data_IF_146157757464
#
_entry.id   IF_146157757464
#
_cell.length_a   1.000
_cell.length_b   1.000
_cell.length_c   1.000
_cell.angle_alpha   90.00
_cell.angle_beta   90.00
_cell.angle_gamma   90.00
#
_symmetry.space_group_name_H-M   'P 1'
#
loop_
_entity.id
_entity.type
_entity.pdbx_description
1 polymer ?
#
# COMPACT_ATOMS: atom_id res chain seq x y z
N UNK A 1 0.75 -15.25 -31.03
CA UNK A 1 0.81 -14.31 -31.74
C UNK A 1 1.87 -13.35 -31.47
N UNK A 2 2.42 -13.14 -32.58
CA UNK A 2 3.86 -12.95 -32.60
C UNK A 2 4.11 -11.18 -32.89
N UNK A 3 4.90 -10.95 -31.66
CA UNK A 3 4.85 -9.52 -30.97
C UNK A 3 5.90 -8.73 -32.52
N UNK A 4 4.80 -7.39 -32.84
CA UNK A 4 5.62 -6.75 -34.13
C UNK A 4 6.60 -6.86 -33.98
N UNK A 5 7.83 -6.23 -34.64
CA UNK A 5 9.51 -6.36 -34.74
C UNK A 5 9.44 -4.69 -34.45
N UNK A 6 8.61 -3.76 -34.90
CA UNK A 6 8.24 -2.59 -34.02
C UNK A 6 8.16 -2.05 -32.75
N UNK A 7 7.23 -3.01 -32.28
CA UNK A 7 6.95 -2.92 -30.63
C UNK A 7 8.05 -3.23 -29.90
N UNK A 8 9.33 -4.19 -30.58
CA UNK A 8 10.45 -4.65 -29.90
C UNK A 8 11.23 -3.75 -29.66
N UNK A 9 11.52 -3.10 -31.38
CA UNK A 9 12.72 -1.83 -31.34
C UNK A 9 12.06 -0.70 -30.11
N UNK A 10 10.86 0.25 -30.25
CA UNK A 10 10.61 0.74 -29.21
C UNK A 10 10.38 0.52 -27.63
N UNK A 11 10.40 -0.87 -27.51
CA UNK A 11 10.74 -1.47 -26.07
C UNK A 11 12.47 -1.57 -26.03
N UNK A 12 13.32 -1.62 -27.25
CA UNK A 12 14.88 -1.70 -27.20
C UNK A 12 15.32 -0.02 -26.71
N UNK A 13 14.60 0.96 -27.98
CA UNK A 13 14.92 2.22 -27.44
C UNK A 13 14.71 2.47 -26.12
N UNK A 14 13.46 2.41 -25.36
CA UNK A 14 12.80 2.91 -24.30
C UNK A 14 13.83 1.79 -23.15
N UNK A 15 14.49 0.77 -23.48
CA UNK A 15 15.92 0.35 -22.58
C UNK A 15 17.10 1.11 -22.39
N UNK A 16 17.16 1.33 -23.97
CA UNK A 16 18.58 2.53 -23.98
C UNK A 16 18.23 3.38 -23.66
N UNK A 17 17.50 4.14 -23.97
CA UNK A 17 17.03 5.72 -23.10
C UNK A 17 17.25 5.30 -21.20
N UNK A 18 17.64 4.41 -20.86
CA UNK A 18 17.60 4.13 -19.15
C UNK A 18 18.66 5.40 -18.87
N UNK A 19 18.99 6.26 -19.24
CA UNK A 19 19.51 7.50 -18.62
C UNK A 19 18.46 8.74 -18.33
N UNK A 20 17.24 8.32 -19.05
CA UNK A 20 15.98 8.98 -18.96
C UNK A 20 15.01 8.84 -17.52
N UNK A 21 15.66 7.21 -16.48
CA UNK A 21 14.87 6.88 -15.85
C UNK A 21 15.61 6.93 -14.60
N UNK A 22 16.02 7.84 -14.92
CA UNK A 22 17.15 8.54 -13.16
C UNK A 22 15.98 8.78 -12.77
N UNK A 23 15.63 8.58 -11.26
CA UNK A 23 14.47 8.95 -10.32
C UNK A 23 15.06 10.66 -10.43
N UNK A 24 14.64 11.28 -10.19
CA UNK A 24 14.99 12.94 -10.26
C UNK A 24 15.32 12.82 -8.98
N UNK A 25 16.76 13.37 -8.56
CA UNK A 25 17.18 13.51 -7.43
C UNK A 25 16.50 14.46 -6.59
N UNK A 26 15.80 15.37 -6.55
CA UNK A 26 14.98 16.47 -5.95
C UNK A 26 13.82 16.43 -6.81
N UNK A 27 12.81 15.71 -6.91
CA UNK A 27 11.64 15.95 -7.53
C UNK A 27 10.78 17.19 -6.86
N UNK A 28 11.32 17.67 -5.47
CA UNK A 28 10.44 18.78 -5.10
C UNK A 28 10.86 20.48 -6.01
N UNK A 29 12.31 20.43 -5.94
CA UNK A 29 12.81 21.30 -6.66
C UNK A 29 12.28 21.88 -8.15
N UNK A 30 12.15 20.45 -8.58
CA UNK A 30 11.53 20.24 -9.80
C UNK A 30 10.08 21.59 -10.35
N UNK A 31 9.05 20.59 -9.22
CA UNK A 31 7.87 20.94 -9.23
C UNK A 31 7.65 22.10 -9.01
N UNK A 32 8.55 22.99 -7.42
CA UNK A 32 8.61 24.11 -7.28
C UNK A 32 9.14 25.18 -8.53
N UNK A 33 9.98 24.69 -9.42
CA UNK A 33 10.46 25.67 -10.45
C UNK A 33 9.08 25.38 -11.54
N UNK A 34 8.51 24.33 -11.45
CA UNK A 34 7.66 24.30 -12.75
C UNK A 34 5.96 25.72 -12.09
N UNK A 35 5.93 25.06 -10.70
CA UNK A 35 4.95 26.32 -10.23
C UNK A 35 5.21 27.58 -10.21
N UNK A 36 6.62 28.11 -9.89
CA UNK A 36 6.89 29.51 -10.33
C UNK A 36 6.65 29.82 -11.69
N UNK A 37 6.58 28.83 -12.63
CA UNK A 37 6.33 29.45 -14.15
C UNK A 37 4.94 28.90 -14.70
N UNK A 38 3.90 29.13 -13.57
CA UNK A 38 2.50 28.84 -13.47
C UNK A 38 1.83 27.52 -14.45
N UNK A 39 2.62 26.58 -14.54
CA UNK A 39 2.40 25.48 -15.24
C UNK A 39 1.50 24.37 -14.81
N UNK A 40 1.62 24.79 -13.11
CA UNK A 40 0.96 23.78 -12.31
C UNK A 40 0.97 24.11 -10.85
N UNK A 41 0.33 23.49 -9.76
CA UNK A 41 -0.32 23.68 -8.69
C UNK A 41 0.66 22.68 -7.60
N UNK A 42 1.51 23.17 -6.65
CA UNK A 42 2.05 22.39 -6.08
C UNK A 42 1.49 22.19 -4.65
N UNK A 43 0.81 21.10 -4.23
CA UNK A 43 -0.01 20.67 -2.96
C UNK A 43 1.32 20.67 -1.83
N UNK A 44 1.81 21.75 -1.77
CA UNK A 44 2.47 21.59 -0.21
C UNK A 44 1.94 20.81 1.12
N UNK A 45 2.99 20.49 1.61
CA UNK A 45 2.86 20.08 3.18
C UNK A 45 2.75 21.34 4.32
N UNK A 46 1.63 20.89 5.01
CA UNK A 46 1.27 22.03 5.84
C UNK A 46 1.11 22.23 7.05
N UNK A 47 1.57 21.02 7.42
CA UNK A 47 0.96 19.99 9.17
C UNK A 47 2.93 19.42 9.54
N UNK A 48 2.68 19.20 10.80
CA UNK A 48 3.71 18.51 11.24
C UNK A 48 4.10 17.21 10.61
N UNK A 49 5.87 17.30 10.56
CA UNK A 49 5.96 15.87 9.21
C UNK A 49 6.89 15.32 10.43
N UNK A 50 7.34 14.03 9.78
CA UNK A 50 8.35 13.51 10.24
C UNK A 50 9.70 13.13 9.14
N UNK A 51 10.98 12.90 9.41
CA UNK A 51 11.91 13.17 8.05
C UNK A 51 12.29 11.98 8.47
N UNK A 52 12.16 11.34 7.32
CA UNK A 52 12.92 9.43 6.57
C UNK A 52 13.55 9.55 5.10
N UNK A 53 14.61 9.05 5.35
CA UNK A 53 15.86 9.08 4.26
C UNK A 53 15.08 8.04 3.13
N UNK A 54 15.21 7.77 2.13
CA UNK A 54 15.12 7.95 0.94
C UNK A 54 16.04 6.77 0.27
N UNK A 55 16.23 5.85 -0.58
CA UNK A 55 17.39 5.01 -0.84
C UNK A 55 19.06 5.69 -1.61
N UNK A 56 18.55 7.03 -1.88
CA UNK A 56 19.74 8.04 -2.21
C UNK A 56 19.92 8.83 -1.17
N UNK A 57 19.22 9.18 -0.07
CA UNK A 57 20.17 10.06 0.84
C UNK A 57 18.63 11.49 0.73
N UNK A 58 18.27 11.12 -0.08
CA UNK A 58 17.03 12.49 -0.14
C UNK A 58 16.58 12.53 0.84
N UNK A 59 15.90 13.28 1.83
CA UNK A 59 14.99 13.77 3.13
C UNK A 59 13.77 13.54 2.50
N UNK A 60 12.80 12.39 2.53
CA UNK A 60 11.35 12.56 2.84
C UNK A 60 10.29 13.09 3.86
N UNK A 61 10.21 14.16 4.04
CA UNK A 61 9.17 14.48 4.48
C UNK A 61 7.50 14.21 4.60
N UNK A 62 6.97 13.63 5.28
CA UNK A 62 5.88 12.78 5.77
C UNK A 62 4.97 13.55 7.05
N UNK A 63 3.95 13.82 6.43
CA UNK A 63 3.03 14.76 7.06
C UNK A 63 1.67 13.65 8.42
N UNK A 64 1.95 14.18 9.58
CA UNK A 64 1.46 13.19 10.41
C UNK A 64 -0.08 12.98 10.08
N UNK A 65 -1.06 14.14 10.48
CA UNK A 65 -2.26 14.46 11.02
C UNK A 65 -2.73 14.76 9.33
N UNK A 66 -4.36 15.54 8.90
CA UNK A 66 -4.55 16.10 8.18
C UNK A 66 -4.51 15.20 6.80
N UNK A 67 -4.33 13.52 6.91
CA UNK A 67 -4.31 12.85 5.33
C UNK A 67 -5.69 12.50 4.88
N UNK A 68 -5.66 12.64 3.55
CA UNK A 68 -6.68 12.35 2.89
C UNK A 68 -6.04 11.07 1.92
N UNK A 69 -6.88 10.13 2.28
CA UNK A 69 -6.79 8.61 2.13
C UNK A 69 -7.26 7.86 0.56
N UNK A 70 -6.19 7.56 -0.09
CA UNK A 70 -6.67 7.59 -1.51
C UNK A 70 -6.80 5.87 -1.51
N UNK A 71 -8.21 5.72 -1.66
CA UNK A 71 -8.38 3.74 -2.17
C UNK A 71 -7.77 3.31 -2.76
N UNK A 72 -7.28 3.84 -3.40
CA UNK A 72 -6.50 3.73 -5.21
C UNK A 72 -8.04 3.15 -6.12
N UNK A 73 -8.25 1.82 -6.27
CA UNK A 73 -9.50 1.18 -7.06
C UNK A 73 -10.42 0.67 -5.74
N UNK A 74 -11.79 0.69 -6.96
CA UNK A 74 -12.33 -0.26 -6.02
C UNK A 74 -12.26 -1.48 -5.58
N UNK A 75 -11.46 -2.54 -5.47
CA UNK A 75 -10.98 -3.97 -5.64
C UNK A 75 -10.40 -3.55 -4.21
N UNK A 76 -9.53 -2.52 -4.00
CA UNK A 76 -8.39 -1.72 -3.06
C UNK A 76 -8.97 -1.42 -2.16
N UNK A 77 -10.21 -0.70 -2.37
CA UNK A 77 -11.01 -0.42 -0.84
C UNK A 77 -12.39 -1.17 -0.47
N UNK A 78 -12.16 -2.41 -0.69
CA UNK A 78 -12.66 -3.61 -0.34
C UNK A 78 -11.85 -5.01 -0.02
N UNK A 79 -10.55 -5.00 -0.07
CA UNK A 79 -9.34 -5.58 0.70
C UNK A 79 -10.12 -5.82 2.06
N UNK A 80 -10.14 -6.96 2.81
CA UNK A 80 -11.00 -6.73 4.34
C UNK A 80 -9.48 -6.10 5.43
N UNK A 81 -10.78 -5.76 6.44
CA UNK A 81 -9.54 -4.95 7.26
C UNK A 81 -8.58 -3.71 6.83
N UNK A 82 -8.11 -3.50 5.39
CA UNK A 82 -7.00 -3.06 5.12
C UNK A 82 -7.10 -1.69 5.12
N UNK A 83 -8.71 -0.94 5.06
CA UNK A 83 -8.74 0.83 5.36
C UNK A 83 -9.24 0.95 6.66
N UNK A 84 -9.79 0.26 6.96
CA UNK A 84 -10.56 -0.23 9.03
C UNK A 84 -9.45 -0.05 9.42
N UNK A 85 -8.26 -0.44 9.50
CA UNK A 85 -7.01 -0.93 9.94
C UNK A 85 -6.27 0.59 10.33
N UNK A 86 -6.07 0.72 9.11
CA UNK A 86 -5.57 2.27 9.40
C UNK A 86 -5.94 2.94 9.75
N UNK A 87 -7.45 3.25 9.36
CA UNK A 87 -8.24 4.89 10.06
C UNK A 87 -8.60 4.33 11.53
N UNK A 88 -8.28 2.98 12.32
CA UNK A 88 -8.20 2.93 13.50
C UNK A 88 -6.81 3.33 14.28
N UNK A 89 -5.97 2.89 13.47
CA UNK A 89 -4.93 3.49 13.49
C UNK A 89 -4.47 4.78 13.98
N UNK A 90 -4.87 5.44 13.17
CA UNK A 90 -4.98 7.10 13.01
C UNK A 90 -5.92 7.42 13.96
N UNK A 91 -6.82 6.97 13.92
CA UNK A 91 -7.63 7.62 15.19
C UNK A 91 -7.21 7.36 16.65
N UNK A 92 -6.68 5.87 16.77
CA UNK A 92 -5.75 6.21 18.02
C UNK A 92 -4.67 6.54 18.39
N UNK A 93 -3.64 7.34 17.23
CA UNK A 93 -2.65 8.09 17.60
C UNK A 93 -3.60 9.57 18.30
N UNK A 94 -4.73 9.91 18.01
CA UNK A 94 -5.23 11.44 17.64
C UNK A 94 -4.76 11.97 16.81
N UNK A 95 -4.86 11.31 15.25
CA UNK A 95 -4.47 12.06 13.96
C UNK A 95 -5.66 11.89 13.07
N UNK A 96 -6.30 13.24 12.30
CA UNK A 96 -7.04 13.33 11.35
C UNK A 96 -6.99 13.00 10.34
N UNK A 97 -7.97 12.21 9.61
CA UNK A 97 -7.91 12.30 8.25
C UNK A 97 -9.24 12.56 7.15
N UNK A 98 -9.48 12.32 6.39
CA UNK A 98 -10.31 12.38 5.49
C UNK A 98 -10.25 11.42 4.24
N UNK A 99 -11.39 10.34 4.47
CA UNK A 99 -12.03 9.55 3.41
C UNK A 99 -12.87 9.80 2.59
N UNK A 100 -12.39 10.32 1.44
CA UNK A 100 -13.24 10.77 0.36
C UNK A 100 -14.09 9.71 -0.29
N UNK A 101 -15.58 9.90 -0.78
CA UNK A 101 -16.45 9.54 -1.06
C UNK A 101 -16.52 9.55 -2.78
N UNK A 102 -15.87 10.87 -3.38
CA UNK A 102 -15.49 10.79 -4.42
C UNK A 102 -14.18 11.02 -5.33
N UNK A 103 -13.30 9.95 -4.99
CA UNK A 103 -12.49 9.25 -4.94
C UNK A 103 -12.36 8.89 -6.73
N UNK A 104 -11.52 8.90 -7.38
CA UNK A 104 -11.45 8.36 -8.88
C UNK A 104 -10.57 7.01 -8.76
N UNK A 105 -10.88 5.74 -9.65
CA UNK A 105 -9.67 4.53 -9.82
C UNK A 105 -8.12 5.53 -9.44
N UNK A 106 -6.96 4.70 -9.02
CA UNK A 106 -5.64 5.58 -9.76
C UNK A 106 -5.29 5.37 -11.26
N UNK A 107 -6.14 4.58 -11.79
CA UNK A 107 -5.91 3.75 -13.26
C UNK A 107 -4.77 2.87 -13.68
N UNK A 108 -3.61 2.59 -12.24
CA UNK A 108 -2.67 1.74 -11.98
C UNK A 108 -2.85 0.82 -12.71
N UNK A 109 -3.80 0.04 -12.59
CA UNK A 109 -4.65 -1.38 -13.28
C UNK A 109 -4.18 -1.46 -14.42
N UNK A 110 -5.20 -0.38 -15.26
CA UNK A 110 -5.27 0.08 -17.25
C UNK A 110 -4.00 0.06 -17.07
N UNK A 111 -2.57 0.76 -16.32
CA UNK A 111 -1.64 1.60 -17.41
C UNK A 111 -0.85 0.26 -17.33
N UNK A 112 -0.49 -0.73 -16.08
CA UNK A 112 0.12 -1.55 -16.44
C UNK A 112 -0.45 -3.19 -17.13
N UNK A 113 -1.61 -3.05 -16.76
CA UNK A 113 -2.14 -4.09 -17.71
C UNK A 113 -2.87 -4.03 -18.72
N UNK A 114 -3.16 -3.15 -19.42
CA UNK A 114 -3.51 -2.66 -20.75
C UNK A 114 -2.42 -1.65 -21.73
N UNK A 115 -2.08 -2.08 -22.51
CA UNK A 115 -1.13 -0.99 -23.92
C UNK A 115 -2.34 -0.15 -24.21
N UNK A 116 -3.31 -0.35 -24.21
CA UNK A 116 -4.02 0.30 -24.84
C UNK A 116 -5.05 2.24 -24.60
N UNK A 117 -4.69 2.25 -23.70
CA UNK A 117 -4.71 3.65 -22.57
C UNK A 117 -3.94 4.50 -23.22
N UNK A 118 -4.60 5.88 -23.12
CA UNK A 118 -3.77 6.70 -23.47
C UNK A 118 -3.23 7.71 -22.36
N UNK A 119 -2.05 7.88 -22.21
CA UNK A 119 -0.70 7.92 -20.93
C UNK A 119 -1.53 9.38 -20.42
N UNK A 120 -1.96 10.38 -21.70
CA UNK A 120 -2.47 11.98 -21.04
C UNK A 120 -4.10 11.52 -20.25
N UNK A 121 -4.91 10.55 -20.60
CA UNK A 121 -6.10 10.62 -19.99
C UNK A 121 -6.30 9.99 -18.63
N UNK A 122 -4.87 9.09 -18.29
CA UNK A 122 -4.48 8.14 -17.45
C UNK A 122 -3.75 9.08 -16.05
N UNK A 123 -2.81 10.00 -16.94
CA UNK A 123 -2.53 11.00 -15.76
C UNK A 123 -3.06 11.92 -15.31
N UNK A 124 -4.08 12.16 -16.65
CA UNK A 124 -5.41 13.23 -15.83
C UNK A 124 -5.79 12.88 -14.50
N UNK A 125 -6.61 11.26 -14.72
CA UNK A 125 -7.38 10.98 -13.33
C UNK A 125 -6.42 10.63 -12.17
N UNK A 126 -5.00 10.17 -12.30
CA UNK A 126 -4.46 11.00 -10.70
C UNK A 126 -4.20 11.90 -10.69
N UNK A 127 -4.26 13.29 -11.63
CA UNK A 127 -4.01 14.17 -11.23
C UNK A 127 -5.30 15.16 -10.34
N UNK A 128 -6.35 14.29 -11.19
CA UNK A 128 -7.93 14.25 -10.28
C UNK A 128 -8.06 14.08 -9.16
N UNK A 129 -7.56 13.37 -8.64
CA UNK A 129 -7.30 12.71 -7.27
C UNK A 129 -6.60 13.82 -6.32
N UNK A 130 -5.37 14.24 -6.85
CA UNK A 130 -4.97 15.38 -6.36
C UNK A 130 -5.43 16.83 -6.12
N UNK A 131 -5.92 17.34 -7.23
CA UNK A 131 -7.02 17.85 -7.28
C UNK A 131 -7.85 18.12 -6.31
N UNK A 132 -8.55 16.74 -6.03
CA UNK A 132 -9.53 16.66 -5.03
C UNK A 132 -8.91 16.54 -3.83
N UNK A 133 -7.73 16.07 -3.65
CA UNK A 133 -7.47 16.41 -2.03
C UNK A 133 -7.22 17.61 -1.85
N UNK A 134 -6.00 18.38 -3.16
CA UNK A 134 -6.04 19.56 -2.39
C UNK A 134 -7.34 21.29 -2.27
N UNK A 135 -8.94 20.60 -2.75
CA UNK A 135 -9.86 21.17 -2.78
C UNK A 135 -10.20 20.62 -1.02
N UNK A 136 -10.23 19.74 -0.83
CA UNK A 136 -10.49 19.60 0.86
C UNK A 136 -9.56 20.06 2.09
N UNK A 137 -8.11 20.66 1.42
CA UNK A 137 -7.25 21.05 2.16
C UNK A 137 -6.37 19.50 3.20
N UNK A 138 -6.56 18.40 2.93
CA UNK A 138 -6.09 17.33 3.05
C UNK A 138 -4.94 16.56 2.04
N UNK A 139 -3.88 16.32 2.77
CA UNK A 139 -2.68 15.85 2.03
C UNK A 139 -2.76 14.08 1.41
N UNK A 140 -2.62 14.26 0.42
CA UNK A 140 -2.76 12.63 0.00
C UNK A 140 -1.88 11.54 0.91
N UNK A 141 -2.84 10.67 0.89
CA UNK A 141 -2.14 9.50 1.47
C UNK A 141 -2.38 8.12 0.59
N UNK A 142 -1.45 7.57 -0.17
CA UNK A 142 -1.58 6.20 -0.74
C UNK A 142 -1.92 4.89 -0.12
N UNK A 143 -2.95 4.37 -0.40
CA UNK A 143 -3.21 3.46 0.00
C UNK A 143 -2.73 1.92 -0.21
N UNK A 144 -2.10 1.66 -1.72
CA UNK A 144 -1.78 0.74 -2.58
C UNK A 144 -0.59 1.02 -2.78
N UNK A 145 0.50 -0.12 -3.14
CA UNK A 145 2.21 -0.23 -3.59
C UNK A 145 1.98 0.11 -4.91
N UNK A 146 1.06 -0.45 -5.62
CA UNK A 146 0.83 -0.21 -7.31
C UNK A 146 0.19 1.53 -7.52
N UNK A 147 -0.72 1.70 -6.80
CA UNK A 147 -0.79 3.32 -7.14
C UNK A 147 0.01 4.11 -6.59
N UNK A 148 1.28 4.01 -5.53
CA UNK A 148 2.26 4.82 -5.12
C UNK A 148 3.02 4.77 -6.15
N UNK A 149 3.38 3.44 -7.16
CA UNK A 149 4.47 3.50 -7.97
C UNK A 149 3.81 4.44 -9.11
N UNK A 150 2.80 4.07 -9.50
CA UNK A 150 2.25 4.70 -10.83
C UNK A 150 1.94 6.63 -10.44
N UNK A 151 1.68 6.41 -9.42
CA UNK A 151 1.65 7.95 -9.13
C UNK A 151 3.41 8.90 -9.13
N UNK A 152 3.63 8.11 -8.63
CA UNK A 152 5.23 8.72 -9.05
C UNK A 152 5.83 8.17 -10.32
N UNK A 153 5.53 7.84 -10.78
CA UNK A 153 5.53 7.71 -12.46
C UNK A 153 4.59 8.89 -13.26
N UNK A 154 3.76 9.41 -12.86
CA UNK A 154 3.22 10.12 -13.61
C UNK A 154 3.05 11.51 -13.19
N UNK A 155 3.74 11.70 -11.79
CA UNK A 155 4.48 12.66 -11.56
C UNK A 155 5.62 13.05 -12.37
N UNK A 156 6.73 12.05 -12.42
CA UNK A 156 8.00 12.18 -13.29
C UNK A 156 8.02 12.51 -14.74
N UNK A 157 6.73 12.01 -15.36
CA UNK A 157 6.65 12.12 -16.33
C UNK A 157 6.12 13.52 -16.99
N UNK A 158 4.75 13.66 -16.59
CA UNK A 158 4.56 15.76 -15.84
C UNK A 158 5.50 16.31 -15.89
N UNK A 159 6.67 16.11 -14.84
CA UNK A 159 7.92 17.04 -14.85
C UNK A 159 8.74 16.88 -15.56
N UNK A 160 9.17 15.74 -16.60
CA UNK A 160 10.04 15.72 -17.87
C UNK A 160 9.72 15.86 -19.26
N UNK A 161 8.55 15.69 -19.51
CA UNK A 161 7.45 16.32 -20.68
C UNK A 161 6.46 17.41 -20.80
N UNK A 162 7.06 17.59 -21.23
CA UNK A 162 5.91 19.30 -21.47
C UNK A 162 5.06 19.23 -22.54
N UNK A 163 4.75 18.40 -23.32
CA UNK A 163 4.16 18.22 -23.79
C UNK A 163 2.68 17.51 -23.29
N UNK A 164 2.95 16.40 -22.52
CA UNK A 164 2.16 15.20 -21.87
C UNK A 164 1.30 16.64 -20.59
N UNK A 165 1.95 17.19 -20.11
CA UNK A 165 2.12 18.45 -19.28
C UNK A 165 1.13 18.82 -19.71
N UNK A 166 0.93 19.71 -20.67
CA UNK A 166 0.45 20.78 -21.46
C UNK A 166 -1.06 19.87 -21.99
N UNK A 167 -1.18 18.68 -22.87
CA UNK A 167 -2.26 17.70 -22.76
C UNK A 167 -3.42 18.02 -21.48
N UNK A 168 -2.32 17.16 -20.59
CA UNK A 168 -3.13 16.74 -18.91
C UNK A 168 -3.61 18.02 -18.47
N UNK A 169 -3.01 19.42 -18.47
CA UNK A 169 -3.56 20.44 -17.82
C UNK A 169 -4.44 20.87 -18.87
N UNK A 170 -4.93 21.01 -19.99
CA UNK A 170 -5.90 20.95 -21.19
C UNK A 170 -7.13 20.34 -21.01
N UNK A 171 -7.07 18.99 -20.60
CA UNK A 171 -7.70 18.10 -19.53
C UNK A 171 -8.56 18.83 -18.56
N UNK A 172 -7.71 19.08 -17.69
CA UNK A 172 -8.35 19.35 -16.55
C UNK A 172 -8.97 20.49 -16.44
N UNK A 173 -8.52 21.55 -17.13
CA UNK A 173 -9.05 22.91 -17.34
C UNK A 173 -10.63 22.61 -17.93
N UNK A 174 -10.97 21.60 -19.02
CA UNK A 174 -12.38 21.09 -18.93
C UNK A 174 -12.94 20.67 -18.23
N UNK A 175 -12.26 20.29 -16.86
CA UNK A 175 -13.18 19.65 -15.36
C UNK A 175 -12.95 20.55 -14.93
N UNK A 176 -13.01 22.10 -15.05
CA UNK A 176 -13.00 23.29 -14.53
C UNK A 176 -11.65 23.20 -13.09
N UNK A 177 -10.44 21.83 -13.19
CA UNK A 177 -9.73 21.92 -12.80
C UNK A 177 -8.47 22.19 -12.95
N UNK A 178 -7.46 22.66 -11.96
CA UNK A 178 -6.24 22.64 -11.81
C UNK A 178 -5.36 21.39 -12.20
N UNK A 179 -3.91 21.56 -12.85
CA UNK A 179 -3.09 20.43 -12.74
C UNK A 179 -2.40 20.57 -11.58
N UNK A 180 -2.48 19.58 -10.11
CA UNK A 180 -2.21 19.74 -9.06
C UNK A 180 -1.23 18.21 -9.10
N UNK A 181 -0.11 18.50 -8.16
CA UNK A 181 0.70 17.60 -7.58
C UNK A 181 1.34 17.53 -6.60
N UNK A 182 1.27 16.60 -5.33
CA UNK A 182 1.46 17.28 -4.34
C UNK A 182 3.21 16.70 -4.45
N UNK A 183 3.69 17.70 -3.25
CA UNK A 183 5.44 18.11 -2.88
C UNK A 183 5.72 16.68 -2.67
N UNK A 184 5.31 15.83 -2.15
CA UNK A 184 5.63 14.60 -1.93
C UNK A 184 4.84 13.51 -2.27
N UNK A 185 4.81 12.16 -2.58
CA UNK A 185 3.89 11.08 -2.92
C UNK A 185 4.31 9.97 -1.39
N UNK A 186 3.03 9.95 -0.84
CA UNK A 186 3.34 9.14 0.28
C UNK A 186 2.71 7.86 0.46
N UNK A 187 3.32 6.60 0.86
CA UNK A 187 2.51 5.49 0.88
C UNK A 187 1.90 5.43 2.66
N UNK A 188 0.77 4.68 2.86
CA UNK A 188 0.84 4.54 4.13
C UNK A 188 1.34 3.38 4.98
N UNK A 189 2.16 2.91 4.19
CA UNK A 189 3.64 2.13 5.23
C UNK A 189 4.84 3.00 5.33
N UNK A 190 4.74 4.52 4.52
CA UNK A 190 6.07 4.94 5.01
C UNK A 190 5.52 5.64 5.71
N UNK A 191 4.35 6.39 5.87
CA UNK A 191 3.59 6.88 7.36
C UNK A 191 3.73 6.15 8.37
N UNK A 192 3.68 4.60 8.38
CA UNK A 192 3.33 3.54 9.24
C UNK A 192 5.12 3.77 10.01
N UNK A 193 6.04 3.86 9.19
CA UNK A 193 7.55 3.70 9.19
C UNK A 193 7.95 4.65 10.01
N UNK A 194 7.55 5.87 9.42
CA UNK A 194 7.84 7.73 10.18
C UNK A 194 7.32 7.10 11.45
N UNK A 195 6.32 6.52 12.07
CA UNK A 195 5.63 6.71 13.38
C UNK A 195 5.94 5.57 14.17
N UNK A 196 6.08 4.45 13.88
CA UNK A 196 6.25 3.29 14.50
C UNK A 196 6.69 3.22 15.81
N UNK A 197 7.88 4.34 16.30
CA UNK A 197 7.88 4.34 17.67
C UNK A 197 6.47 4.66 18.34
N UNK A 198 5.61 5.42 17.79
CA UNK A 198 3.83 6.34 18.20
C UNK A 198 3.22 5.26 18.52
N UNK A 199 4.01 4.64 17.30
CA UNK A 199 2.55 3.26 17.51
C UNK A 199 3.14 2.13 18.50
N UNK A 200 4.43 2.13 18.37
CA UNK A 200 4.64 0.71 19.55
C UNK A 200 4.39 1.49 20.80
N UNK A 201 4.67 2.72 20.96
CA UNK A 201 4.16 3.50 22.30
C UNK A 201 2.87 3.09 22.38
N UNK A 202 2.05 3.06 21.87
CA UNK A 202 0.27 2.47 22.32
C UNK A 202 -0.08 1.27 21.66
N UNK A 203 1.02 0.31 22.32
CA UNK A 203 0.88 -1.45 22.00
C UNK A 203 0.55 -1.36 23.20
N UNK A 204 -0.54 -2.63 23.45
CA UNK A 204 -1.15 -3.06 24.54
C UNK A 204 -0.92 -4.19 24.51
N UNK A 205 -0.58 -5.41 23.04
CA UNK A 205 -0.50 -6.55 23.44
C UNK A 205 1.14 -6.83 22.96
N UNK A 206 1.37 -7.94 23.78
CA UNK A 206 2.86 -8.15 23.41
C UNK A 206 2.92 -8.74 21.84
N UNK A 207 3.64 -8.49 21.18
CA UNK A 207 3.43 -9.53 20.05
C UNK A 207 5.56 -10.18 19.83
N UNK A 208 6.25 -10.42 20.90
CA UNK A 208 7.58 -10.87 20.71
C UNK A 208 7.77 -12.03 20.47
N UNK A 209 6.70 -12.93 20.80
CA UNK A 209 6.66 -14.08 20.35
C UNK A 209 6.32 -14.54 18.83
N UNK A 210 5.79 -13.74 18.19
CA UNK A 210 5.29 -13.49 16.74
C UNK A 210 6.42 -13.42 15.58
N UNK A 211 6.79 -14.91 14.99
CA UNK A 211 7.46 -14.77 13.80
C UNK A 211 6.76 -14.11 13.01
N UNK A 212 7.25 -13.10 12.23
CA UNK A 212 7.13 -12.49 10.80
C UNK A 212 8.18 -12.69 9.85
N UNK A 213 7.37 -12.53 8.44
CA UNK A 213 8.01 -12.48 7.41
C UNK A 213 7.37 -11.42 6.42
N UNK A 214 8.53 -10.81 5.98
CA UNK A 214 7.47 -9.52 5.29
C UNK A 214 7.94 -9.80 3.29
N UNK A 215 6.73 -9.43 2.57
CA UNK A 215 6.72 -9.60 1.53
C UNK A 215 6.78 -8.23 1.08
N UNK A 216 7.79 -7.47 0.40
CA UNK A 216 7.56 -6.34 0.21
C UNK A 216 7.01 -6.20 -0.55
N UNK A 217 6.44 -4.89 -1.09
CA UNK A 217 5.76 -4.85 -2.62
C UNK A 217 6.44 -4.53 -3.31
N UNK A 218 6.21 -5.02 -5.33
CA UNK A 218 7.75 -4.87 -5.73
C UNK A 218 7.29 -3.56 -6.57
N UNK A 219 6.14 -2.84 -6.70
CA UNK A 219 5.60 -1.58 -7.11
C UNK A 219 6.18 -0.63 -6.00
N UNK A 220 6.37 -0.53 -5.14
CA UNK A 220 6.76 0.21 -3.74
C UNK A 220 8.01 0.64 -4.30
N UNK A 221 8.93 -0.30 -4.37
CA UNK A 221 10.81 -0.14 -4.67
C UNK A 221 11.58 -0.35 -6.14
N UNK A 222 10.62 -1.61 -6.85
CA UNK A 222 11.41 -1.17 -8.18
C UNK A 222 10.76 -0.58 -9.22
N UNK A 223 9.51 0.86 -9.08
CA UNK A 223 9.49 1.41 -9.98
C UNK A 223 9.81 2.96 -10.25
N UNK A 224 10.08 3.35 -9.21
CA UNK A 224 10.68 4.76 -8.42
C UNK A 224 11.71 4.42 -7.42
N UNK A 225 13.17 3.71 -7.84
CA UNK A 225 13.66 3.38 -6.60
C UNK A 225 14.57 4.27 -5.70
N UNK A 226 14.52 5.39 -6.34
CA UNK A 226 15.06 6.46 -5.39
C UNK A 226 14.35 7.37 -4.19
N UNK A 227 12.93 7.15 -4.20
CA UNK A 227 12.18 7.37 -3.56
C UNK A 227 11.85 6.44 -2.44
N UNK A 228 12.33 4.90 -2.58
CA UNK A 228 11.41 4.27 -1.26
C UNK A 228 12.49 4.75 -0.08
N UNK A 229 11.78 4.05 1.00
CA UNK A 229 12.31 4.10 2.16
C UNK A 229 13.35 3.11 2.27
N UNK A 230 14.59 3.43 2.79
CA UNK A 230 15.79 2.58 3.01
C UNK A 230 16.66 2.90 4.70
N UNK A 231 16.42 1.91 5.13
CA UNK A 231 17.55 2.17 6.42
C UNK A 231 18.55 1.74 6.82
N UNK A 232 19.14 2.45 6.99
CA UNK A 232 20.89 1.24 7.01
C UNK A 232 20.98 -0.22 8.81
N UNK A 233 19.73 0.99 9.25
CA UNK A 233 20.12 -0.29 10.53
C UNK A 233 19.02 -1.59 10.14
N UNK A 234 18.22 -1.48 9.25
CA UNK A 234 17.29 -3.03 8.79
C UNK A 234 17.97 -3.21 7.30
N UNK A 235 18.01 -4.47 7.60
CA UNK A 235 19.10 -5.23 5.65
C UNK A 235 20.35 -4.51 5.72
N UNK A 236 21.33 -3.56 6.36
CA UNK A 236 22.26 -2.52 6.07
C UNK A 236 21.56 -1.60 5.16
N UNK A 237 20.58 -1.56 4.95
CA UNK A 237 20.31 -0.72 3.80
C UNK A 237 20.12 -0.73 2.67
N UNK A 238 20.27 -2.14 1.93
CA UNK A 238 20.43 -3.07 1.09
C UNK A 238 18.68 -2.72 0.20
N UNK A 239 17.62 -3.13 1.64
CA UNK A 239 16.19 -3.34 0.96
C UNK A 239 15.46 -2.13 1.35
N UNK A 240 14.10 -2.00 1.42
CA UNK A 240 12.94 -1.41 1.45
C UNK A 240 12.75 -1.56 2.93
N UNK A 241 12.76 -0.66 4.03
CA UNK A 241 12.61 -0.66 5.65
C UNK A 241 10.84 -0.73 5.99
N UNK A 242 10.37 0.09 5.43
CA UNK A 242 8.82 0.52 5.65
C UNK A 242 8.08 -0.40 6.78
N UNK A 243 7.97 -1.75 5.92
CA UNK A 243 7.16 -2.90 6.86
C UNK A 243 7.97 -3.80 7.77
N UNK A 244 9.33 -3.74 7.71
CA UNK A 244 10.17 -4.50 8.66
C UNK A 244 10.81 -3.50 9.24
N UNK A 245 10.45 -2.36 9.76
CA UNK A 245 10.84 -1.50 10.54
C UNK A 245 9.39 -1.23 11.95
N UNK A 246 8.58 -1.13 11.44
CA UNK A 246 7.22 -1.13 12.00
C UNK A 246 7.26 -2.67 12.82
N UNK A 247 7.22 -3.76 12.30
CA UNK A 247 7.36 -4.93 12.95
C UNK A 247 8.53 -5.16 13.91
N UNK A 248 9.40 -4.94 13.78
CA UNK A 248 10.72 -4.57 14.77
C UNK A 248 10.35 -3.47 16.15
N UNK A 249 10.06 -2.70 15.37
CA UNK A 249 9.65 -1.37 16.75
C UNK A 249 8.58 -1.79 17.58
N UNK A 250 7.56 -3.09 16.68
CA UNK A 250 6.91 -3.66 17.85
C UNK A 250 7.08 -4.80 18.64
N UNK A 251 8.40 -5.56 18.37
CA UNK A 251 8.87 -6.24 19.29
C UNK A 251 8.74 -7.55 18.16
N UNK A 252 8.52 -7.59 17.38
CA UNK A 252 8.43 -8.80 16.12
C UNK A 252 9.64 -9.37 15.94
N UNK A 253 9.48 -11.14 15.79
CA UNK A 253 10.88 -11.75 15.35
C UNK A 253 10.72 -11.67 13.82
N UNK A 254 11.69 -10.66 12.89
CA UNK A 254 11.11 -10.78 12.11
C UNK A 254 12.21 -11.77 11.32
N UNK A 255 11.90 -12.61 10.42
CA UNK A 255 12.69 -13.91 9.80
C UNK A 255 12.29 -13.28 8.27
N UNK A 256 14.05 -13.45 7.90
CA UNK A 256 14.03 -13.46 6.37
C UNK A 256 13.88 -14.85 5.62
N UNK A 257 13.77 -14.80 4.14
CA UNK A 257 13.62 -15.80 3.33
C UNK A 257 14.21 -15.23 2.10
N UNK A 258 14.61 -16.25 0.96
CA UNK A 258 15.21 -16.20 -0.01
C UNK A 258 14.80 -15.29 -1.39
N UNK A 259 13.47 -15.76 -1.89
CA UNK A 259 12.77 -15.18 -2.45
C UNK A 259 12.38 -13.70 -2.31
N UNK A 260 12.39 -13.17 -1.48
CA UNK A 260 11.68 -11.97 -1.02
C UNK A 260 11.67 -10.77 -2.07
N UNK A 261 12.58 -10.52 -2.66
CA UNK A 261 12.74 -9.70 -4.39
C UNK A 261 11.87 -10.09 -5.25
N UNK A 262 11.11 -11.37 -5.05
CA UNK A 262 10.42 -12.03 -6.48
C UNK A 262 8.95 -11.20 -6.37
N UNK A 263 8.34 -10.93 -7.28
CA UNK A 263 7.39 -10.79 -7.29
C UNK A 263 6.01 -11.68 -6.46
N UNK A 264 4.92 -11.05 -5.94
CA UNK A 264 3.72 -11.92 -5.61
C UNK A 264 3.41 -12.69 -6.06
N UNK A 265 3.03 -12.89 -7.51
CA UNK A 265 2.46 -13.72 -8.69
C UNK A 265 1.21 -13.13 -9.07
N UNK A 266 0.81 -11.84 -8.60
CA UNK A 266 -0.32 -10.81 -9.02
C UNK A 266 -0.30 -10.47 -10.18
N UNK A 267 0.65 -9.85 -10.69
CA UNK A 267 1.26 -9.96 -12.45
C UNK A 267 -0.41 -9.39 -13.54
N UNK A 268 -0.90 -8.03 -13.23
CA UNK A 268 -2.19 -7.14 -13.30
C UNK A 268 -2.19 -8.43 -14.37
N UNK A 269 -1.58 -8.52 -15.78
CA UNK A 269 -2.44 -9.78 -16.86
C UNK A 269 -3.07 -10.93 -16.31
N UNK A 270 -1.75 -11.54 -15.78
CA UNK A 270 -1.89 -13.17 -15.59
C UNK A 270 -3.01 -12.97 -13.89
N UNK A 271 -3.57 -12.22 -13.72
CA UNK A 271 -4.62 -13.03 -12.54
C UNK A 271 -5.69 -12.74 -13.25
N UNK A 272 -5.75 -12.12 -14.73
CA UNK A 272 -7.28 -11.92 -15.42
C UNK A 272 -7.14 -12.87 -15.93
N UNK A 273 -6.23 -13.52 -17.34
CA UNK A 273 -5.85 -14.24 -18.07
C UNK A 273 -5.21 -15.72 -17.75
N UNK A 274 -4.77 -15.64 -16.72
CA UNK A 274 -3.83 -17.02 -16.29
C UNK A 274 -4.15 -16.80 -14.59
N UNK A 275 -4.86 -17.36 -14.08
CA UNK A 275 -5.41 -17.17 -12.65
C UNK A 275 -4.92 -18.29 -12.05
N UNK A 276 -4.40 -19.34 -12.68
CA UNK A 276 -4.22 -20.52 -11.50
C UNK A 276 -2.54 -20.67 -11.83
N UNK A 277 -1.93 -20.14 -12.95
CA UNK A 277 -0.44 -20.01 -13.17
C UNK A 277 -0.26 -18.48 -11.92
N UNK A 278 -1.33 -17.65 -11.59
CA UNK A 278 -0.40 -16.48 -10.62
C UNK A 278 -1.25 -17.43 -9.14
N UNK A 279 -1.69 -18.09 -9.32
CA UNK A 279 -2.16 -18.87 -7.68
C UNK A 279 -0.91 -19.74 -7.79
N UNK A 280 -0.59 -20.30 -8.43
CA UNK A 280 0.60 -21.34 -8.00
C UNK A 280 1.50 -20.85 -8.25
N UNK A 281 1.95 -19.37 -8.59
CA UNK A 281 3.62 -19.26 -8.50
C UNK A 281 3.33 -18.30 -7.41
N UNK A 282 2.48 -17.78 -6.81
CA UNK A 282 2.45 -17.31 -5.13
C UNK A 282 2.31 -18.68 -4.27
N UNK A 283 2.16 -19.89 -4.31
CA UNK A 283 1.93 -20.59 -3.60
C UNK A 283 3.61 -21.09 -3.69
N UNK A 284 3.97 -21.64 -4.51
CA UNK A 284 5.39 -21.99 -5.19
C UNK A 284 6.31 -21.39 -4.90
N UNK A 285 6.63 -19.96 -5.33
CA UNK A 285 7.28 -19.28 -5.10
C UNK A 285 7.14 -18.14 -4.11
N UNK A 286 6.60 -18.15 -3.20
CA UNK A 286 6.46 -17.56 -2.29
C UNK A 286 6.30 -18.06 -0.79
N UNK A 287 4.93 -18.12 -0.58
CA UNK A 287 4.28 -19.04 0.56
C UNK A 287 5.14 -20.07 1.07
N UNK A 288 5.16 -21.23 0.01
CA UNK A 288 6.08 -22.28 0.45
C UNK A 288 7.40 -22.44 0.79
N UNK A 289 7.97 -21.14 0.16
CA UNK A 289 9.51 -20.85 0.16
C UNK A 289 9.41 -20.17 1.54
N UNK A 290 8.31 -19.03 2.16
CA UNK A 290 8.60 -18.84 3.30
C UNK A 290 8.17 -19.87 4.40
N UNK A 291 7.66 -20.61 4.18
CA UNK A 291 7.52 -21.43 5.34
C UNK A 291 8.77 -22.46 6.03
N UNK A 292 9.24 -22.57 4.76
CA UNK A 292 10.02 -23.70 4.63
C UNK A 292 11.99 -23.05 4.87
N UNK A 293 11.62 -21.82 4.79
CA UNK A 293 13.13 -21.03 5.53
C UNK A 293 12.75 -20.19 6.69
N UNK A 294 11.97 -19.52 6.63
CA UNK A 294 11.37 -18.99 7.75
C UNK A 294 10.40 -19.05 8.97
N UNK A 295 9.48 -20.39 8.50
CA UNK A 295 8.56 -20.85 9.17
C UNK A 295 7.66 -19.65 10.12
N UNK A 296 7.01 -18.86 9.22
CA UNK A 296 6.68 -17.48 9.97
C UNK A 296 5.08 -17.98 10.59
N UNK A 297 4.94 -17.26 11.79
CA UNK A 297 3.62 -17.02 12.01
C UNK A 297 2.44 -16.40 11.34
N UNK A 298 3.02 -15.19 10.45
CA UNK A 298 2.21 -14.37 10.14
C UNK A 298 3.58 -13.67 8.86
N UNK A 299 2.41 -13.76 7.43
CA UNK A 299 3.22 -12.93 6.78
C UNK A 299 2.27 -11.46 6.73
N UNK A 300 3.62 -10.49 6.76
CA UNK A 300 3.38 -8.69 6.63
C UNK A 300 3.77 -8.21 5.24
N UNK A 301 2.77 -7.64 4.63
CA UNK A 301 2.37 -6.89 3.32
C UNK A 301 1.69 -5.43 3.32
N UNK A 302 2.16 -4.76 2.48
CA UNK A 302 1.48 -3.33 2.17
C UNK A 302 1.20 -3.19 0.94
N UNK A 303 0.68 -3.87 0.39
CA UNK A 303 -0.05 -3.83 -1.20
C UNK A 303 -1.29 -4.72 -1.13
N UNK A 304 -2.14 -3.92 -1.85
CA UNK A 304 -3.72 -4.77 -1.63
C UNK A 304 -3.46 -6.04 -2.89
N UNK A 305 -2.69 -6.05 -3.97
CA UNK A 305 -2.58 -6.94 -4.48
C UNK A 305 -1.55 -8.43 -4.07
N UNK A 306 -1.06 -8.09 -3.37
CA UNK A 306 -0.31 -8.83 -2.56
C UNK A 306 -0.66 -9.70 -1.62
N UNK A 307 -1.16 -8.42 -0.39
CA UNK A 307 -2.25 -9.43 0.36
C UNK A 307 -3.32 -10.46 -0.20
N UNK A 308 -3.95 -10.07 -1.21
CA UNK A 308 -5.16 -10.92 -1.64
C UNK A 308 -4.43 -12.14 -2.60
N UNK A 309 -3.39 -12.09 -3.28
CA UNK A 309 -2.82 -13.46 -3.71
C UNK A 309 -1.91 -14.25 -2.78
N UNK A 310 -1.70 -13.87 -1.88
CA UNK A 310 -0.81 -14.16 -0.53
C UNK A 310 -1.45 -15.23 -0.22
N UNK A 311 -2.70 -14.58 0.32
CA UNK A 311 -3.75 -15.16 0.84
C UNK A 311 -4.63 -16.19 -0.01
N UNK A 312 -5.49 -16.02 -1.07
CA UNK A 312 -5.98 -16.61 -1.67
C UNK A 312 -5.71 -17.64 -2.31
N UNK A 313 -4.71 -17.35 -3.05
CA UNK A 313 -3.26 -18.97 -3.42
C UNK A 313 -3.21 -19.55 -2.63
N UNK A 314 -3.76 -19.61 -1.43
CA UNK A 314 -3.20 -20.94 -0.01
C UNK A 314 -4.96 -22.10 -0.49
N UNK A 315 -6.16 -20.24 -0.39
CA UNK A 315 -6.96 -21.68 -0.66
C UNK A 315 -7.30 -22.71 -1.79
N UNK A 316 -6.60 -21.83 -3.54
CA UNK A 316 -6.54 -22.76 -4.04
C UNK A 316 -5.49 -24.07 -3.87
N UNK A 317 -4.50 -23.62 -3.21
CA UNK A 317 -3.23 -24.98 -2.66
C UNK A 317 -4.09 -25.88 -1.88
N UNK A 318 -4.81 -25.24 -1.25
CA UNK A 318 -5.58 -26.83 -0.09
C UNK A 318 -6.55 -27.29 -1.02
N UNK A 319 -7.36 -27.00 -2.21
CA UNK A 319 -7.92 -27.38 -2.85
C UNK A 319 -7.36 -28.93 -4.03
N UNK A 320 -6.11 -28.54 -3.70
CA UNK A 320 -4.92 -29.39 -4.29
C UNK A 320 -4.17 -30.35 -2.92
N UNK A 321 -4.49 -30.68 -1.78
CA UNK A 321 -3.93 -31.10 -0.88
C UNK A 321 -3.06 -30.97 0.11
N UNK A 322 -2.31 -29.06 -0.45
CA UNK A 322 -1.18 -28.69 0.06
C UNK A 322 -1.92 -27.97 1.30
N UNK A 323 -1.11 -27.94 2.28
CA UNK A 323 -1.26 -27.68 3.47
C UNK A 323 -0.33 -26.55 3.82
N UNK A 324 -0.42 -25.42 3.19
CA UNK A 324 0.49 -24.33 3.40
C UNK A 324 0.18 -23.03 4.57
N UNK A 325 -1.38 -23.29 5.14
CA UNK A 325 -1.62 -22.58 6.35
C UNK A 325 -1.68 -21.46 7.00
N UNK A 326 -0.36 -20.74 6.04
CA UNK A 326 0.15 -19.39 6.65
C UNK A 326 -0.74 -17.94 6.76
N UNK A 327 -0.99 -17.17 7.98
CA UNK A 327 -1.92 -16.24 8.15
C UNK A 327 -1.00 -15.08 6.69
N UNK A 328 -1.69 -14.31 6.47
CA UNK A 328 -0.85 -13.13 5.44
C UNK A 328 -1.92 -11.84 5.64
N UNK A 329 -1.37 -10.80 6.38
CA UNK A 329 -2.58 -9.75 6.64
C UNK A 329 -1.15 -8.30 6.30
N UNK A 330 -2.07 -7.43 6.27
CA UNK A 330 -1.31 -6.14 6.22
C UNK A 330 -0.37 -5.63 7.48
N UNK A 331 0.44 -5.01 7.38
CA UNK A 331 1.16 -4.08 8.09
C UNK A 331 0.06 -3.40 9.13
N UNK A 332 -1.00 -2.44 8.38
CA UNK A 332 -1.79 -2.17 9.25
C UNK A 332 -2.62 -2.78 10.33
N UNK A 333 -2.91 -4.19 9.65
CA UNK A 333 -3.69 -4.58 10.39
C UNK A 333 -3.00 -5.69 11.53
N UNK A 334 -1.76 -5.76 11.82
CA UNK A 334 -1.23 -6.22 12.28
C UNK A 334 -0.44 -5.10 13.26
N UNK A 335 -0.28 -4.02 13.36
CA UNK A 335 0.25 -2.69 13.72
C UNK A 335 -1.63 -2.56 14.70
N UNK A 336 -2.55 -2.35 14.32
CA UNK A 336 -4.12 -2.43 14.98
C UNK A 336 -4.24 -3.60 15.68
N UNK A 337 -3.74 -5.10 15.55
CA UNK A 337 -4.02 -5.94 16.55
C UNK A 337 -3.35 -5.61 17.55
N UNK A 338 -1.86 -5.22 17.45
CA UNK A 338 -0.80 -4.99 19.00
C UNK A 338 -0.82 -4.00 19.43
N UNK A 339 -2.05 -2.36 18.73
CA UNK A 339 -2.17 -1.55 19.78
C UNK A 339 -4.10 -2.10 20.74
N UNK A 340 -4.17 -3.44 20.06
CA UNK A 340 -5.66 -3.58 20.93
C UNK A 340 -6.82 -3.55 20.04
N UNK A 341 -7.21 -3.12 18.58
CA UNK A 341 -7.79 -3.35 17.64
C UNK A 341 -8.62 -4.91 17.92
N UNK A 342 -9.80 -4.44 17.78
CA UNK A 342 -10.90 -6.12 17.61
C UNK A 342 -10.67 -6.57 16.13
N UNK A 343 -10.17 -8.13 16.08
CA UNK A 343 -9.70 -9.11 15.30
C UNK A 343 -10.80 -9.00 14.12
N UNK A 344 -12.10 -8.65 14.45
CA UNK A 344 -13.33 -8.95 13.50
C UNK A 344 -13.90 -7.38 13.60
N UNK A 345 -14.43 -7.06 14.14
CA UNK A 345 -14.73 -5.86 13.65
C UNK A 345 -14.03 -4.57 12.70
N UNK A 346 -12.64 -4.87 13.11
CA UNK A 346 -11.48 -3.06 12.53
C UNK A 346 -10.65 -4.57 11.78
N UNK A 347 -9.89 -5.31 12.35
CA UNK A 347 -9.03 -6.36 11.30
C UNK A 347 -9.60 -7.22 10.25
N UNK A 348 -11.46 -7.41 10.40
CA UNK A 348 -11.91 -8.55 9.60
C UNK A 348 -11.30 -9.96 9.05
N UNK A 349 -10.38 -10.03 10.09
CA UNK A 349 -9.68 -11.06 9.70
C UNK A 349 -10.84 -12.62 9.51
N UNK A 350 -11.83 -12.87 9.77
CA UNK A 350 -12.64 -13.61 9.20
C UNK A 350 -13.10 -13.90 7.26
N UNK A 351 -12.68 -12.77 6.89
CA UNK A 351 -12.73 -12.29 5.54
C UNK A 351 -11.58 -13.62 4.92
N UNK A 352 -9.83 -13.84 5.61
CA UNK A 352 -8.85 -14.06 4.96
C UNK A 352 -9.11 -16.00 4.88
N UNK A 353 -7.98 -16.17 3.88
CA UNK A 353 -8.14 -17.82 3.71
C UNK A 353 -7.63 -18.58 4.80
N UNK A 354 -6.39 -17.93 5.76
CA UNK A 354 -5.57 -18.71 6.41
C UNK A 354 -6.50 -18.83 7.90
N UNK A 355 -6.47 -19.78 8.64
CA UNK A 355 -6.67 -19.63 9.90
C UNK A 355 -5.67 -18.79 10.73
N UNK A 356 -6.11 -18.19 11.51
CA UNK A 356 -5.67 -17.00 12.40
C UNK A 356 -5.92 -16.86 13.36
N UNK A 357 -6.79 -17.72 14.15
CA UNK A 357 -7.05 -18.42 15.39
C UNK A 357 -5.06 -18.71 16.55
N UNK A 358 -4.41 -18.65 15.96
CA UNK A 358 -3.13 -19.64 16.17
C UNK A 358 -1.95 -17.78 16.28
N UNK A 359 -2.45 -17.24 15.45
CA UNK A 359 -1.43 -15.81 15.67
C UNK A 359 -2.58 -14.95 16.89
N UNK A 360 -3.91 -15.31 16.67
CA UNK A 360 -4.55 -14.11 18.26
C UNK A 360 -4.26 -15.11 19.24
N UNK A 361 -3.64 -16.20 19.97
CA UNK A 361 -3.92 -16.71 21.18
C UNK A 361 -2.51 -16.38 20.91
N UNK A 362 -1.65 -16.36 19.99
CA UNK A 362 0.11 -15.12 20.95
C UNK A 362 -0.11 -14.59 20.70
N UNK A 363 -0.87 -13.45 20.53
CA UNK A 363 -1.27 -11.78 20.90
C UNK A 363 -2.28 -11.87 22.19
N UNK A 364 -2.71 -13.13 23.05
CA UNK A 364 -3.02 -12.80 23.89
C UNK A 364 -4.89 -12.58 23.58
N UNK A 365 -5.14 -12.82 22.64
CA UNK A 365 -6.34 -12.49 21.98
C UNK A 365 -7.47 -13.65 22.36
N UNK A 366 -8.20 -13.51 23.16
CA UNK A 366 -9.67 -14.81 23.18
C UNK A 366 -10.24 -14.43 22.09
N UNK A 367 -9.67 -14.93 20.99
CA UNK A 367 -10.72 -15.04 19.86
C UNK A 367 -11.96 -15.38 19.49
N UNK A 368 -12.31 -16.46 20.51
CA UNK A 368 -13.99 -17.23 20.71
C UNK A 368 -14.74 -16.20 21.48
N UNK A 369 -14.39 -15.02 22.77
CA UNK A 369 -15.24 -14.08 22.94
C UNK A 369 -14.84 -13.10 22.07
N UNK A 370 -13.87 -12.70 21.21
CA UNK A 370 -14.18 -11.56 20.35
C UNK A 370 -15.19 -12.13 19.16
N UNK A 371 -15.33 -13.44 18.82
CA UNK A 371 -16.22 -13.84 17.84
C UNK A 371 -17.35 -13.56 18.24
N UNK A 372 -17.41 -14.23 19.84
CA UNK A 372 -19.83 -13.84 19.64
C UNK A 372 -19.50 -12.43 20.11
N UNK A 373 -19.09 -11.61 20.34
CA UNK A 373 -19.07 -9.78 20.22
C UNK A 373 -19.20 -9.62 19.12
N UNK A 374 -18.30 -10.14 18.09
CA UNK A 374 -18.72 -9.71 16.48
C UNK A 374 -20.14 -10.08 16.04
N UNK A 375 -20.77 -11.04 16.15
CA UNK A 375 -21.44 -12.05 15.94
C UNK A 375 -22.70 -11.21 16.89
N UNK A 376 -22.95 -10.91 17.98
CA UNK A 376 -23.56 -9.99 18.59
C UNK A 376 -24.16 -8.49 17.71
N UNK A 377 -22.65 -8.05 18.10
CA UNK A 377 -23.41 -6.82 16.99
C UNK A 377 -23.95 -6.83 15.27
N UNK A 378 -23.49 -8.15 14.69
CA UNK A 378 -23.94 -8.20 13.29
C UNK A 378 -25.13 -8.59 13.82
N UNK A 379 -26.16 -9.18 14.80
CA UNK A 379 -27.20 -9.25 14.84
C UNK A 379 -28.00 -7.80 15.33
N UNK A 380 -27.40 -7.14 15.97
CA UNK A 380 -27.66 -5.79 16.21
C UNK A 380 -28.22 -5.14 15.06
N UNK A 381 -27.49 -4.77 13.85
CA UNK A 381 -26.74 -4.54 12.67
C UNK A 381 -28.45 -4.88 11.99
N UNK A 382 -28.65 -6.18 11.86
CA UNK A 382 -29.82 -7.29 11.07
C UNK A 382 -30.88 -6.16 11.85
N UNK A 383 -31.22 -6.43 13.27
CA UNK A 383 -32.36 -5.75 13.65
C UNK A 383 -32.80 -4.19 13.78
N UNK A 384 -31.44 -3.72 13.10
CA UNK A 384 -31.67 -1.95 13.15
C UNK A 384 -31.32 -1.50 14.09
N UNK A 385 -31.08 -2.10 15.31
CA UNK A 385 -30.26 -1.70 16.54
C UNK A 385 -28.77 -0.75 16.18
N UNK A 386 -28.49 -0.98 15.44
CA UNK A 386 -27.36 -0.41 14.93
C UNK A 386 -27.59 -0.02 13.38
N UNK A 387 -26.16 0.77 12.94
CA UNK A 387 -26.42 1.35 11.85
C UNK A 387 -24.90 0.58 11.07
N UNK A 388 -24.13 0.50 11.79
CA UNK A 388 -22.19 0.21 11.49
C UNK A 388 -22.26 -0.46 12.90
N UNK A 389 -20.51 -1.30 12.99
CA UNK A 389 -19.53 -1.62 13.89
C UNK A 389 -19.42 -0.62 14.30
N UNK A 390 -19.33 -0.50 15.70
CA UNK A 390 -18.87 0.15 16.68
C UNK A 390 -17.35 0.25 17.06
N UNK A 391 -16.44 0.35 16.62
CA UNK A 391 -14.96 0.90 16.98
C UNK A 391 -14.82 1.46 18.26
N UNK A 392 -15.43 1.75 19.04
CA UNK A 392 -15.32 2.64 20.31
C UNK A 392 -15.64 1.47 21.58
N UNK A 393 -16.30 0.32 21.34
CA UNK A 393 -16.91 -0.84 21.81
C UNK A 393 -15.01 -1.95 21.67
N UNK A 394 -14.06 -1.57 21.58
CA UNK A 394 -12.73 -2.13 21.31
C UNK A 394 -11.96 -2.31 22.18
N UNK A 395 -12.26 -1.68 23.04
CA UNK A 395 -10.88 -0.72 24.30
C UNK A 395 -11.48 -1.69 25.22
N UNK A 396 -12.29 -2.45 25.94
CA UNK A 396 -13.00 -3.72 26.71
C UNK A 396 -12.59 -4.62 27.28
#
# INVERSE_FOLDING_TARGET
MTIPIEALKRKKEHFERGEDRRALEDPRAELLALEDKGELVVQKIDRETVTVATKFGREKRIQKAHLWHHKSCGQCGHIPGYSTSIFWVMRKLGYDYHDPRDQTSCTAWNYYASATSNSAAQAAVAVRNFAAALETGYFPLIHCGTSYGHYKEVREELIRHPELRAEVRAIMAKLGKQLVLPEEIVHYSEWFHALRDEIAAKQVRDVSGIKVTVHPACHYYKLVEGDAIYDPDIYGGQRTAVVTGLAQALGAEVRDYSTWFDCCGFGFRHILVQRDFTRSFATLRKIEVMKEEADPDVVLTHDTGCVTTLDKSQFAAQAHDRNVGVAVMSEAQFAALAMGAHPYKVCQLHWHSADYRPVLEKMGIDWERAWAEFEADIKRLERGEKRYLDWDDVDS
#
